data_IF_608282397707
#
_entry.id   IF_608282397707
#
_cell.length_a   1.000
_cell.length_b   1.000
_cell.length_c   1.000
_cell.angle_alpha   90.00
_cell.angle_beta   90.00
_cell.angle_gamma   90.00
#
_symmetry.space_group_name_H-M   'P 1'
#
loop_
_entity.id
_entity.type
_entity.pdbx_description
1 polymer ?
#
# COMPACT_ATOMS: atom_id res chain seq x y z
N UNK A 1 -18.03 22.54 5.17
CA UNK A 1 -16.45 21.46 5.51
C UNK A 1 -16.06 20.19 4.43
N UNK A 2 -15.16 20.49 4.27
CA UNK A 2 -14.03 19.58 3.24
C UNK A 2 -14.42 18.76 3.92
N UNK A 3 -14.82 17.73 2.83
CA UNK A 3 -14.61 16.25 3.10
C UNK A 3 -12.99 15.47 3.02
N UNK A 4 -12.54 15.00 4.34
CA UNK A 4 -11.30 14.56 4.31
C UNK A 4 -10.83 13.60 3.07
N UNK A 5 -9.93 13.91 2.77
CA UNK A 5 -9.96 12.60 1.12
C UNK A 5 -8.48 10.98 2.01
N UNK A 6 -8.92 10.02 1.65
CA UNK A 6 -8.33 8.94 1.97
C UNK A 6 -7.16 8.47 0.74
N UNK A 7 -6.31 7.69 0.88
CA UNK A 7 -5.69 6.47 0.51
C UNK A 7 -5.54 5.38 1.45
N UNK A 8 -5.77 4.43 0.18
CA UNK A 8 -5.65 2.85 0.58
C UNK A 8 -4.06 2.30 0.12
N UNK A 9 -3.38 1.85 1.13
CA UNK A 9 -2.44 1.55 1.30
C UNK A 9 -2.23 -0.39 1.65
N UNK A 10 -1.79 -0.86 -0.16
CA UNK A 10 -1.81 -2.08 0.02
C UNK A 10 -1.05 -2.58 -0.90
N UNK A 11 -0.44 -4.19 -0.61
CA UNK A 11 1.15 -4.73 -1.20
C UNK A 11 1.47 -5.17 0.54
N UNK A 12 3.06 -5.38 0.26
CA UNK A 12 4.06 -6.33 1.02
C UNK A 12 4.35 -5.34 2.05
N UNK A 13 5.96 -5.92 2.41
CA UNK A 13 6.75 -5.38 3.51
C UNK A 13 7.31 -4.15 3.14
N UNK A 14 7.43 -3.74 1.95
CA UNK A 14 8.15 -2.30 1.62
C UNK A 14 6.86 -1.19 1.51
N UNK A 15 5.54 -1.73 1.41
CA UNK A 15 4.14 -0.72 1.12
C UNK A 15 4.12 -0.42 3.40
N UNK A 16 4.07 -1.93 3.96
CA UNK A 16 3.99 -1.73 5.13
C UNK A 16 4.92 -0.64 5.59
N UNK A 17 6.01 -0.98 5.59
CA UNK A 17 7.31 -0.05 6.00
C UNK A 17 8.43 -1.11 7.37
N UNK A 18 9.71 -0.80 6.52
CA UNK A 18 10.69 -1.59 7.28
C UNK A 18 12.06 -0.64 7.66
N UNK A 19 11.32 0.33 7.83
CA UNK A 19 12.59 1.21 8.08
C UNK A 19 13.07 1.51 9.63
N UNK A 20 14.21 1.69 9.98
CA UNK A 20 14.37 2.14 11.12
C UNK A 20 13.56 3.55 11.53
N UNK A 21 12.86 3.30 12.54
CA UNK A 21 11.95 4.94 13.08
C UNK A 21 12.87 5.74 13.66
N UNK A 22 13.77 5.44 13.90
CA UNK A 22 15.03 6.19 14.92
C UNK A 22 16.19 6.91 13.52
N UNK A 23 16.07 6.80 12.24
CA UNK A 23 17.00 7.31 11.08
C UNK A 23 16.83 8.13 10.88
N UNK A 24 15.37 8.56 10.83
CA UNK A 24 14.51 9.74 9.76
C UNK A 24 13.60 10.73 10.71
N UNK A 25 13.48 11.83 10.35
CA UNK A 25 13.28 12.75 11.42
C UNK A 25 11.84 12.48 11.35
N UNK A 26 11.03 12.60 12.48
CA UNK A 26 10.00 12.08 12.68
C UNK A 26 8.57 13.43 11.95
N UNK A 27 7.18 12.60 11.01
CA UNK A 27 6.10 13.69 9.75
C UNK A 27 5.65 13.89 11.27
N UNK A 28 5.35 14.82 11.78
CA UNK A 28 4.26 15.72 12.72
C UNK A 28 3.44 16.79 12.14
N UNK A 29 2.23 16.39 11.43
CA UNK A 29 1.49 17.06 10.41
C UNK A 29 -0.22 16.80 10.83
N UNK A 30 -0.75 17.47 11.82
CA UNK A 30 -2.32 17.22 12.49
C UNK A 30 -3.56 17.41 11.25
N UNK A 31 -2.51 17.15 9.70
CA UNK A 31 -3.61 17.39 8.65
C UNK A 31 -3.04 15.73 7.84
N UNK A 32 -2.70 14.87 8.54
CA UNK A 32 -2.07 13.41 8.08
C UNK A 32 -2.83 12.59 9.04
N UNK A 33 -3.61 11.89 9.09
CA UNK A 33 -4.72 10.75 9.83
C UNK A 33 -4.15 9.38 9.35
N UNK A 34 -4.54 8.45 10.26
CA UNK A 34 -4.41 6.90 9.53
C UNK A 34 -5.52 6.21 10.29
N UNK A 35 -6.32 5.54 9.66
CA UNK A 35 -7.11 4.59 10.01
C UNK A 35 -6.26 3.34 11.19
N UNK A 36 -6.90 3.26 12.57
CA UNK A 36 -6.80 2.74 13.41
C UNK A 36 -7.40 2.18 14.12
N UNK A 37 -8.12 0.62 14.74
CA UNK A 37 -8.78 0.06 15.38
C UNK A 37 -10.26 0.71 14.94
N UNK A 38 -10.29 0.98 13.76
CA UNK A 38 -11.82 1.57 13.24
C UNK A 38 -11.83 2.91 13.57
N UNK A 39 -11.18 3.59 13.78
CA UNK A 39 -10.87 5.44 13.63
C UNK A 39 -9.87 5.85 13.19
N UNK A 40 -10.01 7.26 13.44
CA UNK A 40 -9.11 7.97 12.68
C UNK A 40 -8.46 8.79 13.69
N UNK A 41 -7.22 8.82 13.95
CA UNK A 41 -6.01 9.53 14.28
C UNK A 41 -4.94 9.83 14.03
N UNK A 42 -4.14 11.23 14.58
CA UNK A 42 -2.94 11.49 13.90
C UNK A 42 -1.81 10.69 13.44
N UNK A 43 -0.95 10.47 12.27
CA UNK A 43 -0.18 9.85 12.21
C UNK A 43 0.37 9.61 13.01
N UNK A 44 1.51 8.41 13.34
CA UNK A 44 2.21 7.86 13.66
C UNK A 44 2.87 6.96 13.02
N UNK A 45 4.70 6.97 13.15
CA UNK A 45 4.88 5.30 12.51
C UNK A 45 4.97 4.57 13.61
N UNK A 46 5.02 3.22 13.33
CA UNK A 46 4.66 2.38 12.04
C UNK A 46 3.22 3.16 11.56
N UNK A 47 2.85 3.31 10.37
CA UNK A 47 1.23 3.38 10.23
C UNK A 47 0.89 2.13 10.06
N UNK A 48 1.54 1.73 9.10
CA UNK A 48 1.09 -0.02 8.97
C UNK A 48 1.51 -1.01 9.79
N UNK A 49 1.37 -1.01 10.82
CA UNK A 49 1.19 -2.46 12.06
C UNK A 49 0.89 -3.83 11.82
N UNK A 50 2.11 -4.51 10.65
CA UNK A 50 1.35 -5.70 9.94
C UNK A 50 2.69 -6.58 10.63
N UNK A 51 3.62 -6.72 11.76
CA UNK A 51 4.82 -7.34 11.92
C UNK A 51 5.39 -6.76 13.06
N UNK A 52 6.15 -7.28 13.98
CA UNK A 52 6.51 -6.87 15.13
C UNK A 52 7.60 -5.62 14.55
N UNK A 53 8.14 -6.09 13.73
CA UNK A 53 9.33 -5.34 12.86
C UNK A 53 8.94 -3.82 11.77
N UNK A 54 7.77 -3.73 11.98
CA UNK A 54 6.90 -2.30 11.12
C UNK A 54 7.86 -1.32 11.51
N UNK A 55 8.25 -0.34 11.10
CA UNK A 55 8.83 0.56 10.88
C UNK A 55 8.85 1.67 9.60
N UNK A 56 8.98 2.95 9.41
CA UNK A 56 8.84 3.40 8.51
C UNK A 56 8.54 2.94 6.92
N UNK A 57 7.32 3.37 6.56
CA UNK A 57 7.41 2.95 5.23
C UNK A 57 7.08 4.32 4.18
N UNK A 58 6.62 4.52 3.09
CA UNK A 58 6.34 5.19 1.80
C UNK A 58 5.40 6.42 1.92
N UNK A 59 4.60 5.45 2.60
CA UNK A 59 3.16 6.63 2.84
C UNK A 59 2.97 8.08 3.41
N UNK A 60 3.74 7.80 4.84
CA UNK A 60 3.96 9.25 5.35
C UNK A 60 4.68 10.25 4.60
N UNK A 61 5.64 10.02 3.79
CA UNK A 61 6.37 11.05 3.29
C UNK A 61 5.88 11.27 1.96
N UNK A 62 5.13 10.04 1.31
CA UNK A 62 3.44 10.53 0.69
C UNK A 62 2.78 11.78 0.86
N UNK A 63 2.03 11.39 2.16
CA UNK A 63 0.93 11.94 2.48
C UNK A 63 1.36 13.76 3.37
N UNK A 64 2.58 13.57 3.73
CA UNK A 64 3.50 15.27 3.55
C UNK A 64 3.76 15.98 2.24
N UNK A 65 4.08 15.29 1.35
CA UNK A 65 3.90 15.65 -0.04
C UNK A 65 2.76 16.50 -0.47
N UNK A 66 1.48 15.52 -0.14
CA UNK A 66 0.49 15.63 -0.86
C UNK A 66 -0.59 17.08 -0.13
N UNK A 67 0.33 16.94 1.71
CA UNK A 67 -0.45 17.83 2.06
C UNK A 67 0.24 19.26 1.32
N UNK A 68 1.54 19.46 1.06
CA UNK A 68 2.43 20.59 0.68
C UNK A 68 1.28 21.11 -0.68
N UNK A 69 1.31 20.47 -1.56
CA UNK A 69 0.03 20.76 -2.58
C UNK A 69 -1.16 20.93 -2.32
N UNK A 70 -1.98 20.61 -1.17
CA UNK A 70 -3.27 20.55 -1.07
C UNK A 70 -3.16 21.49 0.37
N UNK A 71 -3.29 22.60 -0.01
CA UNK A 71 -3.22 23.76 1.50
C UNK A 71 -4.96 23.70 2.10
N UNK A 72 -4.74 23.14 3.33
CA UNK A 72 -5.97 23.12 4.55
C UNK A 72 -6.51 21.95 4.56
N UNK A 73 -6.16 20.78 3.49
CA UNK A 73 -7.08 20.02 3.24
C UNK A 73 -6.18 18.44 4.76
N UNK A 74 -6.96 17.44 4.75
CA UNK A 74 -6.31 16.52 5.31
C UNK A 74 -6.61 15.68 4.54
N UNK A 75 -5.77 14.40 5.00
CA UNK A 75 -5.67 12.99 4.26
C UNK A 75 -5.22 12.08 5.10
N UNK A 76 -6.28 10.92 5.27
CA UNK A 76 -6.40 9.89 5.63
C UNK A 76 -5.37 8.72 5.14
N UNK A 77 -4.41 7.96 5.72
CA UNK A 77 -3.92 6.52 5.19
C UNK A 77 -4.77 5.41 5.68
N UNK A 78 -5.04 4.45 5.09
CA UNK A 78 -5.80 2.83 5.26
C UNK A 78 -4.67 2.31 4.79
N UNK A 79 -4.06 1.57 6.24
CA UNK A 79 -2.95 0.70 6.34
C UNK A 79 -3.65 -0.74 5.97
N UNK A 80 -2.77 -1.62 5.11
CA UNK A 80 -3.58 -2.83 4.63
C UNK A 80 -2.82 -3.60 4.28
N UNK A 81 -1.50 -3.37 3.85
CA UNK A 81 -0.21 -4.23 4.18
C UNK A 81 -0.25 -5.64 4.59
N UNK A 82 0.49 -6.35 4.10
CA UNK A 82 1.53 -7.48 4.61
C UNK A 82 2.37 -8.12 4.57
N UNK A 83 3.22 -7.94 5.27
CA UNK A 83 4.53 -8.30 4.89
C UNK A 83 5.00 -9.72 4.26
N UNK A 84 5.66 -9.78 3.62
CA UNK A 84 5.87 -11.60 3.03
C UNK A 84 4.36 -11.70 2.04
N UNK A 85 3.43 -11.32 1.59
CA UNK A 85 1.88 -11.31 1.03
C UNK A 85 2.68 -11.80 -0.41
N UNK A 86 2.19 -12.98 -1.27
CA UNK A 86 2.36 -12.77 -2.81
C UNK A 86 0.79 -12.27 -3.33
N UNK A 87 0.58 -12.53 -4.34
CA UNK A 87 -0.83 -12.06 -5.22
C UNK A 87 -2.20 -13.12 -5.03
N UNK A 88 -1.75 -14.45 -4.26
CA UNK A 88 -2.04 -15.49 -4.53
C UNK A 88 -2.56 -15.52 -2.65
N UNK A 89 -1.53 -14.51 -1.78
CA UNK A 89 -2.26 -14.38 -0.17
C UNK A 89 -3.33 -13.18 -0.71
N UNK A 90 -3.36 -12.49 -2.11
CA UNK A 90 -4.34 -11.04 -2.57
C UNK A 90 -5.53 -11.05 -3.19
N UNK A 91 -5.63 -12.72 -2.96
CA UNK A 91 -6.80 -13.29 -4.10
C UNK A 91 -7.94 -12.81 -3.61
N UNK A 92 -9.27 -12.77 -4.38
CA UNK A 92 -10.23 -11.96 -3.74
C UNK A 92 -11.60 -12.57 -2.63
N UNK A 93 -10.84 -14.18 -2.58
CA UNK A 93 -11.41 -14.71 -1.96
C UNK A 93 -10.73 -14.65 -0.33
N UNK A 94 -9.19 -14.30 -0.40
CA UNK A 94 -8.71 -14.29 0.46
C UNK A 94 -8.58 -13.30 1.53
N UNK A 95 -8.38 -13.37 3.10
CA UNK A 95 -8.66 -12.35 4.16
C UNK A 95 -7.69 -10.69 3.92
N UNK A 96 -7.06 -10.98 2.76
CA UNK A 96 -6.33 -9.79 3.07
C UNK A 96 -6.92 -8.81 2.23
N UNK A 97 -7.52 -9.18 0.41
CA UNK A 97 -8.24 -8.66 0.01
C UNK A 97 -9.75 -8.18 0.60
N UNK A 98 -10.43 -9.10 1.53
CA UNK A 98 -11.60 -8.48 2.10
C UNK A 98 -11.38 -7.98 3.08
N UNK A 99 -10.59 -7.80 3.78
CA UNK A 99 -9.77 -6.71 5.21
C UNK A 99 -9.47 -5.12 4.01
N UNK A 100 -8.98 -5.49 3.10
CA UNK A 100 -8.51 -4.06 2.89
C UNK A 100 -10.27 -3.41 1.91
N UNK A 101 -11.60 -4.20 1.38
CA UNK A 101 -12.48 -3.86 1.01
C UNK A 101 -13.01 -3.55 2.32
N UNK A 102 -13.17 -3.88 3.51
CA UNK A 102 -14.00 -3.68 4.74
C UNK A 102 -13.17 -2.16 5.12
N UNK A 103 -11.34 -2.03 5.31
CA UNK A 103 -11.35 -1.10 6.05
C UNK A 103 -11.69 -0.01 4.98
N UNK A 104 -11.28 0.21 3.79
CA UNK A 104 -11.57 1.16 2.66
C UNK A 104 -12.82 1.33 2.96
N UNK A 105 -13.94 0.50 2.87
CA UNK A 105 -15.47 1.00 3.04
C UNK A 105 -16.06 1.44 4.55
N UNK A 106 -14.92 1.08 5.54
CA UNK A 106 -15.18 2.32 6.56
C UNK A 106 -15.12 3.20 6.53
N UNK A 107 -13.93 3.42 5.99
CA UNK A 107 -12.94 4.87 5.98
C UNK A 107 -13.65 5.83 4.89
N UNK A 108 -14.28 5.27 3.79
CA UNK A 108 -15.16 5.97 3.28
C UNK A 108 -16.92 6.60 3.59
N UNK A 109 -17.19 5.72 4.94
CA UNK A 109 -18.14 6.60 5.63
C UNK A 109 -17.96 8.10 6.11
N UNK A 110 -16.94 8.66 5.95
CA UNK A 110 -16.42 9.79 6.40
C UNK A 110 -15.09 10.79 5.75
N UNK A 111 -15.09 9.73 4.74
CA UNK A 111 -13.64 10.12 3.73
C UNK A 111 -14.14 9.73 2.04
N UNK A 112 -13.41 10.41 1.60
CA UNK A 112 -13.95 10.14 -0.27
C UNK A 112 -11.61 9.85 -0.49
N UNK A 113 -12.18 8.39 -0.75
CA UNK A 113 -10.97 7.70 -1.59
C UNK A 113 -10.71 8.26 -2.88
N UNK A 114 -9.41 8.71 -2.38
CA UNK A 114 -8.97 9.50 -3.76
C UNK A 114 -7.63 8.61 -4.64
N UNK A 115 -7.03 7.73 -3.96
CA UNK A 115 -5.99 6.56 -4.65
C UNK A 115 -5.96 5.89 -3.92
N UNK A 116 -5.20 4.74 -4.63
CA UNK A 116 -4.94 3.40 -4.12
C UNK A 116 -3.17 2.80 -4.54
N UNK A 117 -2.54 3.12 -3.43
CA UNK A 117 -1.30 2.54 -3.36
C UNK A 117 -0.82 1.08 -3.43
N UNK A 118 -0.20 0.85 -4.74
CA UNK A 118 0.18 -0.64 -4.70
C UNK A 118 1.46 -0.79 -4.60
N UNK A 119 2.38 -1.53 -3.65
CA UNK A 119 3.94 -1.68 -3.77
C UNK A 119 3.74 -2.96 -3.09
N UNK A 120 4.01 -3.98 -4.08
CA UNK A 120 4.08 -6.05 -3.52
C UNK A 120 4.81 -6.31 -5.10
N UNK A 121 5.38 -7.54 -4.88
CA UNK A 121 5.72 -8.33 -5.84
C UNK A 121 7.40 -9.56 -5.96
N UNK A 122 7.84 -8.91 -4.54
CA UNK A 122 9.11 -9.36 -3.85
C UNK A 122 8.89 -10.88 -3.92
N UNK A 123 7.80 -11.18 -3.67
CA UNK A 123 7.16 -12.65 -3.30
C UNK A 123 6.87 -13.60 -4.59
N UNK A 124 6.98 -12.63 -5.88
CA UNK A 124 6.56 -13.16 -6.78
C UNK A 124 7.35 -13.25 -8.08
N UNK A 125 8.38 -12.80 -7.22
CA UNK A 125 9.81 -12.93 -8.25
C UNK A 125 10.74 -13.65 -8.45
N UNK A 126 9.98 -15.00 -8.03
CA UNK A 126 11.01 -16.13 -8.16
C UNK A 126 10.31 -17.35 -8.50
N UNK A 127 10.51 -18.32 -9.04
CA UNK A 127 9.78 -19.71 -9.42
C UNK A 127 8.94 -18.88 -10.42
N UNK A 128 9.01 -18.43 -11.47
CA UNK A 128 8.03 -17.90 -12.26
C UNK A 128 6.77 -17.40 -11.86
N UNK A 129 6.58 -16.72 -11.19
CA UNK A 129 5.27 -16.15 -10.40
C UNK A 129 4.95 -15.01 -11.40
N UNK A 130 5.94 -13.83 -12.00
CA UNK A 130 5.76 -13.39 -12.83
C UNK A 130 5.14 -13.28 -14.34
N UNK A 131 4.87 -15.15 -14.13
CA UNK A 131 4.01 -15.36 -16.13
C UNK A 131 2.43 -15.00 -15.29
N UNK A 132 1.89 -15.17 -14.47
CA UNK A 132 0.78 -14.64 -14.29
C UNK A 132 0.45 -13.29 -13.38
N UNK A 133 1.80 -12.69 -13.24
CA UNK A 133 1.29 -11.46 -12.27
C UNK A 133 0.85 -10.45 -12.62
N UNK A 134 0.82 -10.14 -13.70
CA UNK A 134 -0.27 -9.24 -14.40
C UNK A 134 -1.91 -10.02 -14.32
N UNK A 135 -1.87 -10.86 -14.84
CA UNK A 135 -3.43 -11.89 -15.15
C UNK A 135 -4.30 -11.09 -13.31
N UNK A 136 -3.25 -11.96 -12.18
CA UNK A 136 -4.03 -11.72 -10.96
C UNK A 136 -4.11 -10.60 -10.44
N UNK A 137 -2.64 -9.24 -10.48
CA UNK A 137 -2.64 -8.42 -10.04
C UNK A 137 -4.59 -7.56 -10.57
N UNK A 138 -4.63 -7.40 -11.78
CA UNK A 138 -5.73 -7.34 -12.51
C UNK A 138 -6.95 -7.90 -12.16
N UNK A 139 -7.15 -8.94 -11.45
CA UNK A 139 -8.51 -9.30 -11.11
C UNK A 139 -8.68 -8.81 -9.73
N UNK A 140 -7.42 -8.40 -9.23
CA UNK A 140 -7.64 -8.02 -7.90
C UNK A 140 -7.98 -6.89 -7.99
N UNK A 141 -7.06 -5.47 -8.71
CA UNK A 141 -7.31 -4.43 -8.56
C UNK A 141 -8.90 -4.49 -9.19
N UNK A 142 -9.12 -4.91 -10.34
CA UNK A 142 -11.09 -4.56 -10.94
C UNK A 142 -11.89 -4.99 -10.05
N UNK A 143 -11.22 -6.39 -9.15
CA UNK A 143 -12.76 -6.21 -7.77
C UNK A 143 -12.66 -5.75 -7.05
N UNK A 144 -11.59 -5.14 -6.22
CA UNK A 144 -11.02 -3.72 -5.17
C UNK A 144 -12.13 -2.30 -5.94
N UNK A 145 -12.06 -2.22 -7.04
CA UNK A 145 -12.81 -1.39 -7.43
C UNK A 145 -14.46 -1.49 -8.07
N UNK A 146 -14.60 -2.51 -7.95
CA UNK A 146 -15.97 -2.92 -8.47
C UNK A 146 -16.47 -2.79 -6.55
N UNK A 147 -15.91 -3.50 -5.62
CA UNK A 147 -16.39 -3.73 -4.60
C UNK A 147 -16.40 -2.13 -3.51
N UNK A 148 -15.58 -1.42 -3.90
CA UNK A 148 -15.51 0.20 -3.23
C UNK A 148 -16.45 1.02 -4.53
N UNK A 149 -16.76 0.74 -5.68
CA UNK A 149 -17.25 1.96 -6.41
C UNK A 149 -16.30 2.75 -6.63
N UNK A 150 -15.24 2.47 -6.90
CA UNK A 150 -13.97 3.31 -7.01
C UNK A 150 -13.21 2.81 -8.75
N UNK A 151 -13.95 2.86 -9.23
CA UNK A 151 -13.32 2.91 -10.84
C UNK A 151 -12.74 3.87 -11.34
N UNK A 152 -13.02 5.14 -10.97
CA UNK A 152 -12.20 6.41 -11.47
C UNK A 152 -10.95 6.72 -10.03
N UNK A 153 -10.91 6.36 -9.21
CA UNK A 153 -10.02 6.34 -8.30
C UNK A 153 -8.39 5.76 -8.79
N UNK A 154 -7.58 6.52 -9.10
CA UNK A 154 -6.56 6.25 -9.28
C UNK A 154 -5.57 5.62 -8.75
N UNK A 155 -4.95 4.12 -9.68
CA UNK A 155 -3.88 3.24 -9.05
C UNK A 155 -2.49 3.52 -9.40
N UNK A 156 -1.02 3.62 -8.32
CA UNK A 156 -0.26 4.53 -7.85
C UNK A 156 0.66 3.01 -7.60
N UNK A 157 1.41 2.37 -8.42
CA UNK A 157 2.41 1.24 -8.49
C UNK A 157 3.72 1.52 -8.38
N UNK A 158 4.57 0.80 -6.84
CA UNK A 158 5.65 1.18 -7.08
C UNK A 158 6.29 0.17 -7.52
N UNK A 159 7.14 0.33 -8.71
CA UNK A 159 8.31 -0.66 -8.62
C UNK A 159 9.04 -1.20 -7.80
N UNK A 160 9.52 -2.46 -8.00
CA UNK A 160 10.54 -3.07 -7.42
C UNK A 160 11.87 -2.91 -7.72
N UNK A 161 12.68 -2.58 -6.25
CA UNK A 161 14.47 -1.84 -6.50
C UNK A 161 15.27 -2.97 -7.01
N UNK A 162 16.39 -2.68 -7.71
CA UNK A 162 17.35 -3.10 -8.31
C UNK A 162 18.34 -3.86 -7.15
N UNK A 163 17.87 -3.79 -5.99
CA UNK A 163 18.95 -4.02 -5.05
C UNK A 163 18.56 -6.04 -5.18
N UNK A 164 17.24 -6.08 -5.17
CA UNK A 164 16.77 -8.00 -4.91
C UNK A 164 17.83 -8.84 -6.27
N UNK A 165 17.57 -10.01 -5.44
CA UNK A 165 18.11 -10.51 -5.81
C UNK A 165 19.81 -10.91 -5.59
N UNK A 166 20.67 -9.43 -5.05
CA UNK A 166 21.88 -9.52 -5.29
C UNK A 166 22.76 -9.77 -3.57
N UNK A 167 21.76 -9.36 -2.85
CA UNK A 167 22.27 -8.97 -1.15
C UNK A 167 20.89 -9.56 -0.33
N UNK A 168 21.54 -9.84 0.75
CA UNK A 168 20.39 -9.77 1.90
C UNK A 168 18.77 -10.19 1.72
N UNK A 169 18.38 -9.27 2.46
CA UNK A 169 16.73 -9.75 1.97
C UNK A 169 16.32 -9.44 0.43
N UNK A 170 15.87 -10.46 0.02
CA UNK A 170 15.18 -10.28 -1.12
C UNK A 170 15.95 -11.60 -2.41
N UNK A 171 16.97 -11.80 -1.81
CA UNK A 171 18.17 -12.94 -2.54
C UNK A 171 17.96 -13.77 -3.24
N UNK A 172 16.59 -14.37 -3.22
CA UNK A 172 15.58 -15.39 -3.72
C UNK A 172 14.96 -14.84 -4.90
N UNK A 173 14.90 -13.52 -4.71
CA UNK A 173 13.64 -12.21 -5.64
C UNK A 173 14.34 -12.19 -7.16
N UNK A 174 15.18 -12.83 -7.62
CA UNK A 174 16.10 -13.11 -8.82
C UNK A 174 14.88 -12.55 -10.02
N UNK A 175 13.62 -12.65 -10.06
CA UNK A 175 12.89 -12.45 -11.35
C UNK A 175 12.22 -10.69 -11.32
N UNK A 176 12.69 -10.26 -9.91
CA UNK A 176 12.52 -9.07 -10.32
C UNK A 176 11.78 -7.61 -11.26
N UNK A 177 12.93 -8.28 -12.27
CA UNK A 177 12.51 -7.19 -13.44
C UNK A 177 11.80 -7.44 -13.85
N UNK A 178 11.26 -9.04 -14.42
CA UNK A 178 10.41 -9.71 -14.85
C UNK A 178 9.33 -9.31 -14.29
N UNK A 179 9.19 -9.02 -12.86
CA UNK A 179 7.70 -8.56 -11.97
C UNK A 179 7.62 -7.16 -12.78
N UNK A 180 8.43 -6.06 -12.71
CA UNK A 180 8.42 -4.98 -13.27
C UNK A 180 7.93 -4.81 -14.32
N UNK A 181 8.52 -5.45 -15.31
CA UNK A 181 7.52 -5.39 -17.05
C UNK A 181 6.19 -5.99 -16.79
N UNK A 182 5.87 -6.19 -15.47
CA UNK A 182 4.30 -6.83 -15.84
C UNK A 182 3.50 -5.71 -15.17
N UNK A 183 4.44 -4.92 -13.70
CA UNK A 183 3.82 -3.68 -13.30
C UNK A 183 3.65 -2.56 -14.41
N UNK A 184 4.33 -2.28 -15.34
CA UNK A 184 4.66 -1.47 -16.43
C UNK A 184 3.01 -1.59 -17.23
N UNK A 185 2.44 -3.14 -17.09
CA UNK A 185 1.39 -2.71 -18.42
C UNK A 185 0.08 -2.11 -17.45
N UNK A 186 0.26 -1.57 -16.61
CA UNK A 186 -0.98 -1.05 -15.81
C UNK A 186 -0.90 0.68 -16.39
#
# INVERSE_FOLDING_TARGET
EKIMKSILMIGQSNMAGRGFINEVPMICNERILMLRNAGWQMMAEPINYDRPNAGIGLAGSFAAMWCMEHEGEQIGLIPCAEGGSSLDDWAVDKNLFKNAVIQAGFAMQDSELIGILWHQGESDSYGGGYQTYYKKLQVIIESLRKELNAFEVPLIIGGLGDFLGKNGFGLNCTEYELVNEQLLKF
#
